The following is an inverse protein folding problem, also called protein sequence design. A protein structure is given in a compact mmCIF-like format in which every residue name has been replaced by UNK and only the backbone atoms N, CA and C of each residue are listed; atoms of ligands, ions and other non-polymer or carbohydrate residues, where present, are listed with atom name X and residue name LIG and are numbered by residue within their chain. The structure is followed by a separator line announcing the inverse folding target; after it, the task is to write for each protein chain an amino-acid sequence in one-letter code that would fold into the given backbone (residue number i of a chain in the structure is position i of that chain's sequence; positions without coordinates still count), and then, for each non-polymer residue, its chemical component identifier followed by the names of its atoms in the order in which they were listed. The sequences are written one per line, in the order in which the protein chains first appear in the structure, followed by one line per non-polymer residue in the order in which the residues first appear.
data_IF_650544865682
#
_entry.id   IF_650544865682
#
_cell.length_a   1.000
_cell.length_b   1.000
_cell.length_c   1.000
_cell.angle_alpha   90.00
_cell.angle_beta   90.00
_cell.angle_gamma   90.00
#
_symmetry.space_group_name_H-M   'P 1'
#
loop_
_entity.id
_entity.type
_entity.pdbx_description
1 polymer ?
#
# COMPACT_ATOMS: atom_id res chain seq x y z
N UNK A 1 -0.30 -24.31 11.67
CA UNK A 1 -0.54 -23.45 10.26
C UNK A 1 0.46 -24.27 9.52
N UNK A 2 -0.72 -24.67 8.14
CA UNK A 2 -0.05 -25.52 6.96
C UNK A 2 0.18 -24.17 6.45
N UNK A 3 1.83 -23.74 5.95
CA UNK A 3 2.05 -22.87 5.13
C UNK A 3 1.24 -23.49 3.83
N UNK A 4 1.12 -22.09 2.94
CA UNK A 4 0.81 -22.47 1.41
C UNK A 4 2.13 -22.67 0.99
N UNK A 5 2.38 -24.22 0.75
CA UNK A 5 3.23 -24.78 -0.08
C UNK A 5 3.27 -24.48 -1.86
N UNK A 6 2.91 -23.55 -1.72
CA UNK A 6 2.62 -22.83 -2.90
C UNK A 6 3.53 -21.62 -3.22
N UNK A 7 3.38 -20.84 -2.54
CA UNK A 7 4.48 -19.46 -1.82
C UNK A 7 6.13 -19.86 -2.13
N UNK A 8 6.13 -21.14 -1.55
CA UNK A 8 7.62 -21.50 -1.75
C UNK A 8 8.42 -21.62 -2.67
N UNK A 9 7.98 -22.04 -3.46
CA UNK A 9 8.54 -21.96 -4.55
C UNK A 9 9.00 -21.12 -5.30
N UNK A 10 8.73 -19.64 -5.44
CA UNK A 10 9.50 -18.32 -5.73
C UNK A 10 9.96 -17.48 -4.43
N UNK A 11 9.59 -18.11 -3.50
CA UNK A 11 10.13 -17.52 -2.37
C UNK A 11 11.55 -16.94 -2.47
N UNK A 12 12.40 -17.53 -2.58
CA UNK A 12 14.09 -16.88 -2.74
C UNK A 12 14.21 -16.11 -3.67
N UNK A 13 13.28 -16.44 -4.53
CA UNK A 13 13.84 -15.23 -6.15
C UNK A 13 12.77 -13.78 -5.60
N UNK A 14 11.74 -14.32 -5.03
CA UNK A 14 11.00 -12.99 -4.41
C UNK A 14 12.11 -11.58 -3.26
N UNK A 15 12.27 -13.10 -2.56
CA UNK A 15 13.49 -12.29 -1.46
C UNK A 15 14.56 -11.78 -1.80
N UNK A 16 15.43 -12.36 -2.77
CA UNK A 16 16.51 -11.91 -3.36
C UNK A 16 16.03 -10.58 -5.04
N UNK A 17 15.38 -10.70 -5.86
CA UNK A 17 14.76 -9.38 -6.52
C UNK A 17 14.50 -7.96 -5.73
N UNK A 18 14.07 -8.70 -4.52
CA UNK A 18 12.68 -7.58 -3.87
C UNK A 18 13.37 -7.22 -2.62
N UNK A 19 14.61 -7.64 -2.23
CA UNK A 19 15.33 -7.51 -1.20
C UNK A 19 15.03 -5.89 -0.35
N UNK A 20 15.77 -4.67 -1.34
CA UNK A 20 15.56 -3.28 -0.85
C UNK A 20 14.11 -2.45 -1.81
N UNK A 21 12.73 -3.57 -1.99
CA UNK A 21 11.50 -2.77 -2.16
C UNK A 21 11.20 -2.47 -1.55
N UNK A 22 9.87 -1.38 -1.93
CA UNK A 22 9.06 -0.87 -0.95
C UNK A 22 7.88 -1.40 -0.61
N UNK A 23 7.63 -2.30 -1.69
CA UNK A 23 6.11 -3.50 -1.30
C UNK A 23 6.70 -4.45 -0.61
N UNK A 24 7.91 -4.80 -0.60
CA UNK A 24 8.36 -6.13 0.45
C UNK A 24 8.65 -5.08 1.55
N UNK A 25 9.15 -4.62 2.07
CA UNK A 25 9.33 -3.68 3.35
C UNK A 25 8.08 -3.31 4.08
N UNK A 26 6.44 -3.11 3.13
CA UNK A 26 5.59 -2.47 3.40
C UNK A 26 4.74 -3.76 3.72
N UNK A 27 4.04 -5.04 3.01
CA UNK A 27 3.33 -5.71 2.92
C UNK A 27 4.05 -6.97 3.05
N UNK A 28 5.15 -7.31 3.22
CA UNK A 28 6.36 -8.58 3.33
C UNK A 28 6.00 -9.54 2.68
N UNK A 29 7.36 -10.65 2.59
CA UNK A 29 7.74 -11.62 2.07
C UNK A 29 6.12 -12.53 0.69
N UNK A 30 5.43 -12.91 2.53
CA UNK A 30 4.21 -13.84 1.89
C UNK A 30 3.06 -13.27 0.42
N UNK A 31 2.79 -12.04 1.17
CA UNK A 31 1.72 -10.78 0.21
C UNK A 31 2.47 -10.67 -1.29
N UNK A 32 3.34 -10.31 -0.96
CA UNK A 32 4.58 -10.30 -2.16
C UNK A 32 4.74 -11.29 -2.89
N UNK A 33 5.17 -12.51 -2.30
CA UNK A 33 4.96 -13.72 -3.00
C UNK A 33 3.41 -14.14 -3.95
N UNK A 34 2.63 -14.02 -3.03
CA UNK A 34 1.69 -14.17 -3.65
C UNK A 34 0.94 -13.33 -4.91
N UNK A 35 1.31 -12.12 -4.63
CA UNK A 35 1.08 -11.06 -6.14
C UNK A 35 1.93 -11.73 -7.04
N UNK A 36 3.14 -11.64 -6.71
CA UNK A 36 4.06 -12.16 -7.92
C UNK A 36 3.36 -13.49 -8.71
N UNK A 37 3.29 -14.70 -8.01
CA UNK A 37 2.54 -15.78 -8.21
C UNK A 37 1.07 -15.29 -9.31
N UNK A 38 0.38 -14.39 -8.46
CA UNK A 38 -0.66 -14.23 -9.51
C UNK A 38 -0.48 -13.77 -10.88
N UNK A 39 0.63 -12.82 -10.55
CA UNK A 39 1.01 -11.99 -11.92
C UNK A 39 1.34 -12.68 -13.26
N UNK A 40 2.02 -14.27 -12.63
CA UNK A 40 3.02 -14.99 -13.13
C UNK A 40 1.69 -15.66 -13.88
N UNK A 41 1.00 -16.15 -13.21
CA UNK A 41 -0.31 -17.39 -13.36
C UNK A 41 -1.03 -16.88 -14.75
N UNK A 42 -1.85 -15.46 -13.89
CA UNK A 42 -2.78 -14.76 -14.81
C UNK A 42 -2.62 -13.76 -16.21
N UNK A 43 -1.13 -13.38 -15.55
CA UNK A 43 -0.90 -12.12 -17.07
C UNK A 43 0.29 -12.84 -18.27
N UNK A 44 1.02 -14.08 -17.37
CA UNK A 44 2.03 -14.85 -18.21
C UNK A 44 1.95 -16.03 -18.48
N UNK A 45 0.84 -16.54 -18.26
CA UNK A 45 0.52 -18.01 -18.63
C UNK A 45 1.66 -19.12 -18.05
N UNK A 46 2.16 -18.37 -16.32
CA UNK A 46 2.95 -19.20 -16.07
C UNK A 46 2.58 -21.02 -15.08
N UNK A 47 2.88 -21.73 -15.46
CA UNK A 47 2.17 -23.38 -14.52
C UNK A 47 3.02 -23.51 -13.77
N UNK A 48 2.31 -23.53 -12.18
CA UNK A 48 2.65 -24.02 -11.13
C UNK A 48 3.01 -25.25 -11.00
N UNK A 49 2.41 -25.85 -11.56
CA UNK A 49 2.74 -27.74 -12.15
C UNK A 49 3.76 -28.15 -11.45
N UNK A 50 4.74 -27.70 -12.36
CA UNK A 50 6.18 -27.89 -12.31
C UNK A 50 6.74 -26.92 -11.49
N UNK A 51 6.97 -27.20 -10.34
CA UNK A 51 7.70 -26.43 -9.27
C UNK A 51 9.24 -25.50 -9.75
N UNK A 52 9.92 -26.58 -10.65
CA UNK A 52 10.98 -26.06 -10.89
C UNK A 52 11.21 -25.13 -11.92
N UNK A 53 10.05 -25.24 -13.29
CA UNK A 53 9.77 -25.01 -14.10
C UNK A 53 9.20 -23.74 -14.05
N UNK A 54 8.44 -23.85 -13.23
CA UNK A 54 7.86 -22.46 -12.66
C UNK A 54 8.38 -21.75 -12.20
N UNK A 55 9.55 -22.26 -11.29
CA UNK A 55 10.50 -20.97 -10.42
C UNK A 55 11.65 -20.67 -11.52
N UNK A 56 11.89 -21.15 -12.67
CA UNK A 56 13.09 -20.63 -13.36
C UNK A 56 12.17 -20.01 -14.59
N UNK A 57 10.91 -19.99 -14.79
CA UNK A 57 9.66 -19.69 -15.81
C UNK A 57 9.46 -18.12 -15.00
N UNK A 58 9.65 -17.68 -13.56
CA UNK A 58 9.30 -16.40 -12.83
C UNK A 58 10.16 -15.42 -12.86
N UNK A 59 11.59 -16.55 -12.37
CA UNK A 59 12.80 -16.09 -12.45
C UNK A 59 13.48 -15.19 -13.83
N UNK A 60 12.68 -15.59 -15.33
CA UNK A 60 13.45 -15.62 -16.59
C UNK A 60 12.25 -14.12 -16.82
N UNK A 61 10.65 -14.14 -15.89
CA UNK A 61 10.44 -12.78 -16.07
C UNK A 61 10.61 -11.10 -15.34
N UNK A 62 11.84 -11.62 -14.75
CA UNK A 62 12.59 -10.17 -14.30
C UNK A 62 13.72 -9.77 -15.27
N UNK A 63 14.23 -10.57 -16.17
CA UNK A 63 15.38 -9.77 -17.36
C UNK A 63 14.48 -9.72 -18.27
N UNK A 64 15.44 -8.78 -19.71
CA UNK A 64 15.68 -8.32 -20.73
C UNK A 64 16.76 -8.99 -21.20
N UNK A 65 16.77 -10.24 -21.65
CA UNK A 65 18.23 -11.37 -21.90
C UNK A 65 18.77 -11.30 -20.90
N UNK A 66 19.84 -10.69 -20.51
CA UNK A 66 21.06 -10.57 -19.59
C UNK A 66 20.70 -9.47 -18.45
N UNK A 67 20.18 -8.81 -18.55
CA UNK A 67 20.03 -7.43 -17.76
C UNK A 67 19.11 -7.03 -17.49
N UNK A 68 18.47 -6.48 -16.22
CA UNK A 68 17.24 -5.80 -15.41
C UNK A 68 16.21 -4.90 -16.37
N UNK A 69 15.57 -5.02 -17.13
CA UNK A 69 14.94 -3.95 -17.72
C UNK A 69 14.87 -2.57 -16.99
N UNK A 70 15.19 -1.55 -18.00
CA UNK A 70 15.22 -0.67 -17.59
C UNK A 70 14.34 0.47 -17.76
N UNK A 71 13.03 1.25 -17.07
CA UNK A 71 11.79 1.77 -16.56
C UNK A 71 12.12 3.30 -16.70
N UNK A 72 11.81 3.97 -18.08
CA UNK A 72 12.09 5.56 -17.70
C UNK A 72 11.34 6.02 -16.53
N UNK A 73 11.68 7.11 -16.03
CA UNK A 73 11.11 7.98 -15.43
C UNK A 73 10.76 7.23 -13.59
N UNK A 74 11.19 6.14 -13.71
CA UNK A 74 11.21 4.90 -12.24
C UNK A 74 12.54 4.66 -12.08
N UNK A 75 13.09 5.02 -11.60
CA UNK A 75 14.20 4.67 -10.89
C UNK A 75 14.34 3.58 -9.90
N UNK A 76 15.08 2.53 -9.93
CA UNK A 76 14.79 1.33 -8.95
C UNK A 76 13.44 0.49 -9.43
N UNK A 77 13.12 0.44 -10.34
CA UNK A 77 11.87 -0.17 -10.99
C UNK A 77 12.15 -1.52 -10.97
N UNK A 78 11.76 -2.47 -10.62
CA UNK A 78 11.24 -4.01 -10.45
C UNK A 78 10.76 -4.67 -11.32
N UNK A 79 10.70 -4.65 -12.45
CA UNK A 79 9.77 -4.81 -13.57
C UNK A 79 9.54 -6.16 -13.79
N UNK A 80 8.67 -6.96 -14.09
CA UNK A 80 8.08 -7.92 -14.44
C UNK A 80 7.75 -8.29 -16.09
N UNK A 81 7.83 -9.00 -16.95
CA UNK A 81 7.44 -9.11 -17.90
C UNK A 81 6.45 -9.14 -18.65
N UNK A 82 5.34 -8.17 -19.28
CA UNK A 82 4.12 -8.07 -19.33
C UNK A 82 4.16 -8.54 -20.97
N UNK A 83 3.44 -9.73 -20.71
CA UNK A 83 2.98 -10.59 -22.09
C UNK A 83 2.27 -9.67 -23.34
N UNK A 84 2.57 -9.53 -24.56
CA UNK A 84 1.95 -8.70 -25.35
C UNK A 84 0.60 -9.34 -25.67
N UNK A 85 0.04 -10.59 -25.87
CA UNK A 85 -0.61 -11.54 -26.81
C UNK A 85 -2.20 -11.42 -25.73
N UNK A 86 -1.63 -11.49 -24.47
CA UNK A 86 -2.79 -11.46 -23.68
C UNK A 86 -3.71 -10.33 -23.32
N UNK A 87 -5.57 -10.55 -23.99
CA UNK A 87 -6.03 -10.00 -24.22
C UNK A 87 -6.58 -9.24 -22.97
N UNK A 88 -6.01 -9.28 -21.68
CA UNK A 88 -6.26 -9.00 -20.27
C UNK A 88 -5.78 -7.98 -20.06
N UNK A 89 -4.44 -7.34 -20.90
CA UNK A 89 -3.99 -5.74 -20.76
C UNK A 89 -4.47 -4.83 -20.08
N UNK A 90 -6.10 -4.38 -20.76
CA UNK A 90 -6.91 -3.10 -20.73
C UNK A 90 -6.66 -2.53 -19.56
N UNK A 91 -7.03 -3.11 -18.21
CA UNK A 91 -6.82 -2.81 -16.64
C UNK A 91 -5.30 -2.61 -16.19
N UNK A 92 -4.48 -3.60 -16.56
CA UNK A 92 -2.88 -3.43 -16.25
C UNK A 92 -2.25 -1.82 -16.42
N UNK A 93 -1.85 -1.67 -15.78
CA UNK A 93 -0.50 -0.47 -16.20
C UNK A 93 0.65 -1.32 -16.71
N UNK A 94 1.06 -0.73 -17.79
CA UNK A 94 2.34 -1.48 -18.44
C UNK A 94 3.43 -0.05 -18.48
N UNK A 95 4.61 -0.13 -18.33
CA UNK A 95 5.65 0.64 -19.02
C UNK A 95 6.74 0.09 -19.72
N UNK A 96 6.87 1.10 -20.76
CA UNK A 96 7.95 0.44 -21.91
C UNK A 96 9.21 0.74 -21.32
N UNK A 97 10.12 -0.46 -21.47
CA UNK A 97 11.43 0.02 -20.89
C UNK A 97 12.60 0.96 -22.56
N UNK A 98 13.58 1.06 -22.14
CA UNK A 98 14.42 1.51 -22.88
C UNK A 98 14.24 0.76 -24.41
N UNK A 99 14.13 -0.62 -24.55
CA UNK A 99 14.50 -1.52 -25.23
C UNK A 99 12.91 -1.44 -26.43
N UNK A 100 12.13 -0.54 -25.67
CA UNK A 100 10.65 -0.81 -26.60
C UNK A 100 9.59 -1.95 -25.81
N UNK A 101 9.61 -2.87 -25.46
CA UNK A 101 9.45 -3.66 -24.45
C UNK A 101 7.89 -3.56 -23.33
N UNK A 102 7.17 -3.62 -23.20
CA UNK A 102 6.15 -3.53 -22.05
C UNK A 102 6.51 -4.60 -20.81
N UNK A 103 6.94 -3.79 -19.34
CA UNK A 103 6.96 -4.35 -18.11
C UNK A 103 5.95 -4.26 -17.24
N UNK A 104 5.33 -5.04 -16.64
CA UNK A 104 4.42 -4.57 -15.03
C UNK A 104 5.36 -4.03 -13.90
N UNK A 105 5.16 -3.45 -12.87
CA UNK A 105 6.29 -2.67 -12.29
C UNK A 105 5.52 -3.59 -10.86
N UNK A 106 6.26 -4.23 -10.74
CA UNK A 106 5.83 -5.28 -9.29
C UNK A 106 6.45 -4.50 -8.18
N UNK A 107 7.55 -4.04 -8.10
CA UNK A 107 8.24 -3.16 -6.85
C UNK A 107 9.28 -2.03 -7.07
N UNK A 108 9.26 -1.66 -6.71
CA UNK A 108 11.00 -0.17 -6.94
C UNK A 108 11.50 -0.73 -5.58
N UNK A 109 12.82 0.06 -5.86
CA UNK A 109 13.74 -0.20 -4.76
C UNK A 109 13.68 1.04 -4.60
N UNK A 110 13.81 1.50 -3.15
CA UNK A 110 14.36 2.34 -2.27
C UNK A 110 15.95 2.67 -1.94
N UNK A 111 16.65 3.33 -1.90
CA UNK A 111 17.82 3.94 -1.52
C UNK A 111 17.88 4.00 -0.06
N UNK A 112 16.55 4.97 0.43
CA UNK A 112 16.40 4.35 1.72
C UNK A 112 14.68 4.31 2.61
N UNK A 113 14.60 2.73 3.08
CA UNK A 113 13.71 2.41 2.78
C UNK A 113 13.11 3.01 4.45
N UNK A 114 13.76 3.60 5.71
CA UNK A 114 13.44 4.62 6.02
C UNK A 114 12.60 5.78 6.74
N UNK A 115 12.11 6.26 4.97
CA UNK A 115 11.69 7.58 4.41
C UNK A 115 9.84 6.85 4.36
N UNK A 116 10.06 5.67 3.56
CA UNK A 116 9.02 4.86 3.36
C UNK A 116 7.87 4.71 4.58
N UNK A 117 6.39 5.13 4.79
CA UNK A 117 5.77 5.04 5.77
C UNK A 117 5.54 3.73 5.76
N UNK A 118 5.39 2.77 6.81
CA UNK A 118 4.65 1.64 6.59
C UNK A 118 3.30 1.40 7.31
N UNK A 119 2.70 1.62 6.34
CA UNK A 119 1.15 1.71 6.56
C UNK A 119 0.79 0.26 6.85
N UNK A 120 1.27 -1.03 7.39
CA UNK A 120 1.13 -2.16 7.06
C UNK A 120 0.46 -2.74 6.23
N UNK A 121 0.27 -4.24 6.47
CA UNK A 121 -0.73 -4.78 5.70
C UNK A 121 -2.41 -4.84 6.06
N UNK A 122 -3.07 -4.35 5.19
CA UNK A 122 -4.74 -4.93 5.37
C UNK A 122 -4.73 -6.54 5.10
N UNK A 123 -5.50 -6.87 5.71
CA UNK A 123 -5.94 -8.55 5.52
C UNK A 123 -7.54 -8.64 6.09
N UNK A 124 -8.42 -8.60 5.26
CA UNK A 124 -9.85 -8.82 5.46
C UNK A 124 -9.93 -9.94 6.36
N UNK A 125 -11.02 -10.29 7.27
CA UNK A 125 -11.30 -11.24 7.90
C UNK A 125 -10.39 -12.31 8.71
N UNK A 126 -8.96 -11.67 8.70
CA UNK A 126 -7.78 -12.58 8.87
C UNK A 126 -8.06 -13.62 10.16
N UNK A 127 -8.65 -13.23 11.09
CA UNK A 127 -8.96 -13.45 12.81
C UNK A 127 -10.15 -14.79 12.14
N UNK A 128 -11.26 -14.00 11.72
CA UNK A 128 -12.57 -14.82 11.17
C UNK A 128 -12.64 -15.89 10.73
N UNK A 129 -12.28 -15.92 9.57
CA UNK A 129 -12.63 -16.55 7.97
C UNK A 129 -10.88 -16.18 7.34
N UNK A 130 -10.02 -17.36 7.78
CA UNK A 130 -9.18 -16.78 7.25
C UNK A 130 -9.18 -17.82 5.18
N UNK A 131 -9.91 -18.96 5.08
CA UNK A 131 -10.20 -19.32 4.29
C UNK A 131 -10.65 -18.19 3.32
N UNK A 132 -11.70 -17.06 3.59
CA UNK A 132 -12.51 -15.84 2.66
C UNK A 132 -11.16 -15.42 2.54
N UNK A 133 -10.44 -14.86 3.78
CA UNK A 133 -9.18 -13.73 3.48
C UNK A 133 -8.36 -14.38 2.22
N UNK A 134 -7.54 -15.97 2.05
CA UNK A 134 -6.89 -16.01 1.21
C UNK A 134 -7.85 -15.70 -0.55
N UNK A 135 -9.01 -16.53 -0.39
CA UNK A 135 -10.07 -16.17 -1.49
C UNK A 135 -10.07 -15.20 -2.08
N UNK A 136 -10.25 -14.16 -1.17
CA UNK A 136 -10.10 -12.39 -1.23
C UNK A 136 -9.10 -11.60 -1.67
N UNK A 137 -7.75 -11.79 -1.24
CA UNK A 137 -6.42 -11.70 -1.49
C UNK A 137 -6.19 -12.33 -3.00
N UNK A 138 -6.56 -13.58 -3.32
CA UNK A 138 -6.48 -14.31 -4.68
C UNK A 138 -7.61 -13.10 -5.57
N UNK A 139 -8.41 -13.02 -5.52
CA UNK A 139 -9.22 -12.40 -6.27
C UNK A 139 -9.24 -11.02 -6.56
N UNK A 140 -8.34 -9.87 -5.54
CA UNK A 140 -7.91 -8.31 -6.00
C UNK A 140 -6.42 -8.36 -6.99
N UNK A 141 -6.47 -7.36 -7.46
CA UNK A 141 -5.45 -7.17 -8.63
C UNK A 141 -4.17 -6.87 -7.67
N UNK A 142 -2.94 -8.01 -8.46
CA UNK A 142 -2.13 -7.66 -7.62
C UNK A 142 -0.77 -6.92 -8.50
N UNK A 143 -1.24 -5.74 -9.39
CA UNK A 143 -0.30 -5.18 -10.12
C UNK A 143 -0.53 -3.82 -9.30
N UNK A 144 0.60 -3.63 -8.67
CA UNK A 144 0.66 -2.15 -8.05
C UNK A 144 0.01 -0.74 -9.19
N UNK A 145 -0.35 0.18 -8.51
CA UNK A 145 -0.89 1.15 -9.74
C UNK A 145 0.18 2.18 -9.51
N UNK A 146 1.42 2.50 -9.71
CA UNK A 146 2.51 3.01 -9.44
C UNK A 146 2.33 4.36 -10.58
N UNK A 147 2.38 5.83 -9.75
CA UNK A 147 2.08 6.92 -10.13
C UNK A 147 3.26 7.45 -10.72
N UNK A 148 3.04 7.91 -12.05
CA UNK A 148 4.47 8.40 -12.47
C UNK A 148 3.72 9.40 -13.56
N UNK A 149 4.74 10.58 -12.77
CA UNK A 149 4.63 11.71 -13.19
C UNK A 149 5.68 12.31 -14.57
N UNK A 150 5.11 13.32 -14.96
CA UNK A 150 6.43 14.25 -16.12
C UNK A 150 7.86 14.71 -15.23
N UNK A 151 8.23 13.08 -15.54
CA UNK A 151 9.62 12.21 -14.76
C UNK A 151 10.55 11.74 -13.92
N UNK A 152 9.23 11.74 -13.07
CA UNK A 152 9.71 11.60 -11.83
C UNK A 152 8.21 10.33 -11.15
N UNK A 153 9.12 9.78 -9.90
CA UNK A 153 7.71 8.50 -9.18
C UNK A 153 6.82 9.55 -8.44
N UNK A 154 6.35 9.35 -8.16
CA UNK A 154 5.35 9.59 -6.80
C UNK A 154 4.88 11.46 -7.60
N UNK A 155 3.67 11.58 -6.69
CA UNK A 155 3.17 13.08 -5.85
C UNK A 155 2.89 13.78 -5.08
N UNK A 156 3.52 15.22 -5.06
CA UNK A 156 3.36 15.36 -3.50
C UNK A 156 1.94 15.53 -3.14
N UNK A 157 1.36 14.93 -1.66
CA UNK A 157 -0.04 15.02 -1.33
C UNK A 157 -0.46 16.37 -0.61
N UNK A 158 0.30 17.33 -0.63
CA UNK A 158 0.00 18.57 0.03
C UNK A 158 -0.81 19.51 -1.15
N UNK A 159 -0.75 20.76 -1.18
CA UNK A 159 -1.93 21.44 -2.09
C UNK A 159 -1.09 22.19 -3.45
N UNK A 160 0.37 22.08 -3.39
CA UNK A 160 1.68 22.14 -4.59
C UNK A 160 1.36 21.15 -5.07
N UNK A 161 1.11 21.37 -6.27
CA UNK A 161 1.37 19.87 -7.08
C UNK A 161 0.48 19.35 -8.22
N UNK A 162 1.07 20.08 -9.03
CA UNK A 162 0.27 20.02 -10.36
C UNK A 162 -0.02 18.46 -10.71
N UNK A 163 -1.36 18.50 -11.67
CA UNK A 163 -2.25 17.18 -11.70
C UNK A 163 -1.72 16.72 -13.31
N UNK A 164 -0.25 17.84 -13.92
CA UNK A 164 -0.21 17.54 -15.59
C UNK A 164 0.28 16.30 -15.63
N UNK A 165 -0.16 15.45 -16.17
CA UNK A 165 -0.12 14.58 -17.45
C UNK A 165 0.73 13.55 -16.89
N UNK A 166 -0.44 12.83 -15.99
CA UNK A 166 0.34 11.36 -15.39
C UNK A 166 0.31 10.20 -16.40
N UNK A 167 1.19 9.44 -16.65
CA UNK A 167 1.12 8.06 -17.44
C UNK A 167 0.20 7.37 -16.89
N UNK A 168 -0.44 6.94 -17.89
CA UNK A 168 -2.04 6.07 -17.13
C UNK A 168 -2.94 7.04 -16.63
N UNK A 169 -3.25 8.05 -16.76
CA UNK A 169 -4.08 9.21 -16.04
C UNK A 169 -5.98 9.00 -16.71
N UNK A 170 -5.93 8.54 -17.52
CA UNK A 170 -6.86 8.65 -18.42
C UNK A 170 -7.41 7.09 -18.75
N UNK A 171 -6.20 6.30 -18.04
CA UNK A 171 -7.06 4.42 -17.89
C UNK A 171 -7.96 4.33 -17.19
N UNK A 172 -8.97 3.55 -17.13
CA UNK A 172 -9.91 3.08 -16.87
C UNK A 172 -9.60 2.24 -15.22
N UNK A 173 -9.83 2.93 -13.87
CA UNK A 173 -10.25 2.10 -12.77
C UNK A 173 -10.86 1.43 -12.60
N UNK A 174 -11.13 0.05 -13.11
CA UNK A 174 -12.25 -0.71 -13.15
C UNK A 174 -11.83 -2.26 -12.44
N UNK A 175 -12.71 -3.06 -12.43
CA UNK A 175 -12.62 -4.10 -11.44
C UNK A 175 -12.15 -5.08 -12.57
N UNK A 176 -11.31 -6.47 -11.83
CA UNK A 176 -10.56 -7.46 -12.86
C UNK A 176 -11.46 -7.84 -13.92
N UNK A 177 -12.80 -7.67 -13.71
CA UNK A 177 -13.72 -8.17 -14.90
C UNK A 177 -13.75 -6.93 -15.85
N UNK A 178 -13.97 -6.24 -15.23
CA UNK A 178 -13.80 -4.85 -16.21
C UNK A 178 -15.00 -3.47 -16.00
N UNK A 179 -15.35 -4.17 -15.21
CA UNK A 179 -16.80 -3.62 -14.13
C UNK A 179 -16.22 -2.22 -14.04
N UNK A 180 -16.82 -0.78 -13.71
CA UNK A 180 -16.55 0.07 -13.12
C UNK A 180 -16.20 -0.32 -11.97
N UNK A 181 -15.38 0.62 -11.42
CA UNK A 181 -15.67 0.38 -9.48
C UNK A 181 -16.11 2.38 -9.62
N UNK A 182 -17.84 1.79 -8.88
CA UNK A 182 -18.49 3.17 -8.39
C UNK A 182 -17.93 3.38 -7.29
N UNK A 183 -17.32 2.91 -6.74
CA UNK A 183 -16.85 3.37 -4.67
C UNK A 183 -16.16 2.37 -4.34
N UNK A 184 -15.24 2.95 -3.81
CA UNK A 184 -13.64 2.73 -2.93
C UNK A 184 -13.59 2.97 -1.84
N UNK A 185 -13.28 2.46 -1.05
CA UNK A 185 -12.41 2.46 0.50
C UNK A 185 -10.83 3.15 0.42
N UNK A 186 -10.42 4.31 0.42
CA UNK A 186 -9.10 4.23 1.16
C UNK A 186 -8.86 3.65 2.62
N UNK A 187 -7.58 3.34 2.78
CA UNK A 187 -7.36 2.80 4.28
C UNK A 187 -5.82 2.82 4.49
N UNK A 188 -5.89 3.45 5.78
CA UNK A 188 -4.65 4.01 6.55
C UNK A 188 -4.00 3.29 7.62
N UNK A 189 -3.69 2.10 7.71
CA UNK A 189 -3.09 2.00 9.16
C UNK A 189 -1.79 2.81 9.80
N UNK A 190 -1.65 3.90 10.14
CA UNK A 190 -0.75 4.63 9.83
C UNK A 190 -0.04 4.20 11.29
N UNK A 191 1.81 4.37 11.64
CA UNK A 191 1.74 3.36 12.96
C UNK A 191 1.86 4.72 13.70
N UNK A 192 1.22 4.12 14.80
CA UNK A 192 0.74 4.27 16.31
C UNK A 192 -0.82 4.97 16.31
N UNK A 193 -1.39 5.10 15.17
CA UNK A 193 -2.87 5.71 15.08
C UNK A 193 -3.67 4.52 14.75
N UNK A 194 -4.99 4.15 14.91
CA UNK A 194 -6.22 3.81 14.85
C UNK A 194 -6.37 3.56 13.12
N UNK A 195 -7.06 2.52 12.75
CA UNK A 195 -6.97 2.11 11.35
C UNK A 195 -8.08 3.52 10.89
N UNK A 196 -7.75 4.53 9.84
CA UNK A 196 -8.56 5.22 9.03
C UNK A 196 -8.82 4.82 7.68
N UNK A 197 -10.41 5.08 7.45
CA UNK A 197 -11.23 4.72 6.46
C UNK A 197 -11.86 5.96 5.74
N UNK A 198 -11.44 5.86 4.81
CA UNK A 198 -13.08 6.96 3.83
C UNK A 198 -13.23 6.88 2.51
N UNK A 199 -14.44 6.75 2.22
CA UNK A 199 -14.49 6.41 0.47
C UNK A 199 -14.42 7.63 -0.39
N UNK A 200 -14.58 6.90 -1.30
CA UNK A 200 -14.29 7.31 -2.60
C UNK A 200 -15.22 7.32 -3.54
N UNK A 201 -16.12 8.41 -4.00
CA UNK A 201 -17.29 7.99 -5.69
C UNK A 201 -16.29 8.16 -6.86
N UNK A 202 -16.24 7.18 -7.42
CA UNK A 202 -15.31 7.53 -8.78
C UNK A 202 -16.21 8.35 -9.49
N UNK A 203 -17.57 7.67 -9.51
CA UNK A 203 -18.32 9.04 -10.32
C UNK A 203 -17.89 10.27 -10.15
N UNK A 204 -18.00 11.21 -11.37
CA UNK A 204 -17.70 12.96 -10.98
C UNK A 204 -18.88 13.48 -12.18
N UNK A 205 -19.75 13.89 -11.29
CA UNK A 205 -21.01 14.40 -12.46
C UNK A 205 -20.60 15.92 -12.43
N UNK A 206 -19.67 16.60 -11.93
CA UNK A 206 -19.00 17.54 -12.95
C UNK A 206 -18.44 17.54 -13.88
N UNK A 207 -17.39 16.64 -14.09
CA UNK A 207 -16.23 16.35 -15.31
C UNK A 207 -16.33 14.86 -15.36
N UNK A 208 -17.24 14.18 -16.49
CA UNK A 208 -17.59 12.93 -16.85
C UNK A 208 -16.42 12.59 -16.95
N UNK A 209 -15.62 13.35 -17.89
CA UNK A 209 -14.05 12.36 -18.18
C UNK A 209 -13.28 11.58 -17.10
N UNK A 210 -13.70 12.90 -16.29
CA UNK A 210 -12.41 12.32 -15.25
C UNK A 210 -13.01 10.96 -14.45
N UNK A 211 -14.21 10.71 -14.76
CA UNK A 211 -14.88 9.37 -14.00
C UNK A 211 -14.45 8.19 -14.24
N UNK A 212 -13.97 7.20 -12.91
CA UNK A 212 -13.75 6.15 -13.01
C UNK A 212 -12.07 6.00 -13.90
N UNK A 213 -11.22 6.75 -13.75
CA UNK A 213 -10.29 7.26 -14.65
C UNK A 213 -9.16 6.69 -13.46
N UNK A 214 -7.92 6.27 -13.49
CA UNK A 214 -6.58 6.34 -12.57
C UNK A 214 -6.64 7.91 -12.31
N UNK A 215 -6.63 9.20 -12.83
CA UNK A 215 -6.57 10.15 -12.53
C UNK A 215 -7.19 11.01 -11.59
N UNK A 216 -8.57 10.13 -11.05
CA UNK A 216 -9.49 10.80 -10.16
C UNK A 216 -8.79 9.98 -8.89
N UNK A 217 -9.12 8.52 -9.03
CA UNK A 217 -8.52 8.09 -7.89
C UNK A 217 -7.16 8.13 -7.44
N UNK A 218 -6.03 9.06 -7.67
CA UNK A 218 -5.10 9.38 -7.47
C UNK A 218 -5.42 10.72 -6.57
N UNK A 219 -6.18 11.27 -7.56
CA UNK A 219 -6.72 12.47 -7.12
C UNK A 219 -7.50 12.31 -5.76
N UNK A 220 -8.38 11.97 -5.79
CA UNK A 220 -9.10 11.47 -4.33
C UNK A 220 -8.11 10.77 -3.17
N UNK A 221 -7.55 10.20 -3.67
CA UNK A 221 -6.38 9.37 -2.67
C UNK A 221 -5.57 10.61 -1.64
N UNK A 222 -5.31 11.43 -2.57
CA UNK A 222 -4.02 11.90 -2.43
C UNK A 222 -5.24 13.48 -1.16
N UNK A 223 -6.40 13.39 -1.74
CA UNK A 223 -7.21 14.52 -0.26
C UNK A 223 -7.78 13.61 0.35
N UNK A 224 -7.67 12.18 0.53
CA UNK A 224 -7.84 11.37 1.48
C UNK A 224 -6.67 11.37 2.63
N UNK A 225 -5.54 11.22 1.78
CA UNK A 225 -4.24 11.30 3.05
C UNK A 225 -4.59 12.84 3.61
N UNK A 226 -4.74 14.06 3.31
CA UNK A 226 -4.62 15.44 3.56
C UNK A 226 -5.60 15.56 4.65
N UNK A 227 -7.14 14.75 4.52
CA UNK A 227 -7.58 14.61 5.38
C UNK A 227 -7.16 13.88 6.42
N UNK A 228 -6.89 12.52 6.44
CA UNK A 228 -6.00 11.61 7.59
C UNK A 228 -5.53 12.53 8.41
N UNK A 229 -4.01 13.49 7.89
CA UNK A 229 -3.19 13.95 8.43
C UNK A 229 -3.99 14.75 9.42
N UNK A 230 -4.85 15.85 8.25
CA UNK A 230 -5.91 17.14 9.40
C UNK A 230 -6.39 16.71 10.33
N UNK A 231 -7.51 15.57 10.55
CA UNK A 231 -8.11 14.50 11.29
C UNK A 231 -7.51 14.64 12.48
N UNK A 232 -6.16 13.91 12.29
CA UNK A 232 -4.89 13.13 13.71
C UNK A 232 -4.14 14.36 13.96
N UNK A 233 -3.90 15.50 13.39
CA UNK A 233 -3.04 16.79 14.28
C UNK A 233 -2.94 16.69 15.38
N UNK A 234 -4.17 16.19 16.26
CA UNK A 234 -4.44 16.49 17.58
C UNK A 234 -4.64 15.15 18.52
N UNK A 235 -4.25 13.92 17.68
CA UNK A 235 -4.32 13.10 18.01
C UNK A 235 -3.16 12.30 18.79
N UNK A 236 -2.75 11.86 19.62
CA UNK A 236 -1.83 11.39 20.30
C UNK A 236 -1.32 9.87 19.67
N UNK A 237 -0.06 10.12 19.33
CA UNK A 237 0.73 8.78 18.38
C UNK A 237 1.57 8.13 19.84
N UNK A 238 1.12 6.90 19.34
CA UNK A 238 2.11 5.43 20.50
C UNK A 238 3.33 5.96 19.42
N UNK A 239 3.51 5.84 18.24
CA UNK A 239 5.15 5.87 17.71
C UNK A 239 5.30 7.30 17.59
N UNK A 240 6.26 7.63 17.97
CA UNK A 240 6.74 9.24 18.02
C UNK A 240 7.72 9.65 16.89
N UNK A 241 8.06 8.72 16.01
CA UNK A 241 8.85 8.40 14.83
C UNK A 241 8.02 9.08 13.42
N UNK A 242 6.33 8.49 13.49
CA UNK A 242 5.36 8.82 13.05
C UNK A 242 4.21 9.56 13.17
N UNK A 243 4.87 10.75 14.13
CA UNK A 243 3.52 11.31 14.85
C UNK A 243 3.17 12.97 12.90
N UNK A 244 2.02 12.52 12.90
CA UNK A 244 1.31 13.52 12.13
C UNK A 244 0.76 14.89 12.86
N UNK A 245 1.16 15.67 12.27
CA UNK A 245 1.04 17.52 12.48
C UNK A 245 1.44 18.35 11.78
N UNK A 246 1.34 19.59 12.17
CA UNK A 246 1.97 21.01 11.75
C UNK A 246 3.23 21.26 12.87
N UNK A 247 3.68 21.11 13.75
CA UNK A 247 4.57 21.32 14.24
C UNK A 247 6.05 20.65 13.99
N UNK A 248 7.41 21.58 14.13
CA UNK A 248 8.45 21.25 13.35
C UNK A 248 8.91 19.78 13.74
N UNK A 249 8.96 19.19 13.01
CA UNK A 249 9.67 17.17 13.41
C UNK A 249 8.31 16.60 13.23
N UNK A 250 7.21 17.22 13.36
CA UNK A 250 6.10 16.18 12.63
C UNK A 250 5.66 16.12 11.51
N UNK A 251 5.06 15.04 11.10
CA UNK A 251 4.72 15.25 9.86
C UNK A 251 3.65 15.92 9.06
N UNK A 252 3.53 16.53 7.97
CA UNK A 252 2.11 17.30 7.48
C UNK A 252 2.20 16.78 6.21
N UNK A 253 0.73 17.42 5.60
CA UNK A 253 0.78 16.70 4.39
C UNK A 253 1.67 16.87 3.13
N UNK A 254 2.75 18.29 3.44
CA UNK A 254 3.19 18.74 2.54
C UNK A 254 4.81 17.94 2.95
N UNK A 255 5.08 17.32 3.70
CA UNK A 255 6.41 15.78 3.60
C UNK A 255 5.79 14.69 2.85
N UNK A 256 4.48 14.62 2.54
CA UNK A 256 4.39 13.53 1.59
C UNK A 256 4.46 13.36 0.33
N UNK A 257 4.85 12.37 -0.33
CA UNK A 257 4.89 11.97 -1.54
C UNK A 257 3.72 10.38 -1.79
N UNK A 258 2.52 10.26 -2.84
CA UNK A 258 2.38 9.39 -3.20
C UNK A 258 2.94 8.46 -3.85
N UNK A 259 3.34 7.71 -4.12
CA UNK A 259 3.82 7.13 -4.67
C UNK A 259 3.00 6.40 -5.68
N UNK A 260 2.17 5.09 -4.91
CA UNK A 260 0.84 4.40 -5.84
C UNK A 260 0.27 4.01 -4.91
N UNK A 261 -0.84 2.81 -5.37
CA UNK A 261 -1.89 2.39 -5.12
C UNK A 261 -2.06 1.31 -4.79
N UNK A 262 -2.61 0.34 -3.80
CA UNK A 262 -2.59 -0.65 -4.15
C UNK A 262 -3.64 -1.32 -3.86
N UNK A 263 -4.75 -2.38 -4.55
CA UNK A 263 -5.68 -2.47 -4.24
C UNK A 263 -5.52 -4.03 -2.82
N UNK A 264 -6.29 -3.97 -1.67
CA UNK A 264 -6.05 -4.72 -0.68
C UNK A 264 -7.58 -5.81 -0.81
N UNK A 265 -8.43 -5.16 -1.35
CA UNK A 265 -9.74 -5.63 -1.32
C UNK A 265 -10.42 -5.62 -2.90
N UNK A 266 -11.46 -6.23 -2.93
CA UNK A 266 -12.05 -5.90 -3.89
C UNK A 266 -12.88 -4.05 -3.58
N UNK A 267 -13.03 -3.74 -2.42
CA UNK A 267 -13.88 -2.66 -2.37
C UNK A 267 -12.95 -1.84 -1.49
N UNK A 268 -11.39 -1.78 -1.66
CA UNK A 268 -10.26 -1.17 -1.03
C UNK A 268 -9.08 -1.36 -1.43
N UNK A 269 -8.37 0.27 -1.33
CA UNK A 269 -6.92 0.44 -1.82
C UNK A 269 -6.52 1.00 -0.27
N UNK A 270 -5.08 0.54 -1.06
CA UNK A 270 -4.18 1.42 0.29
C UNK A 270 -3.01 2.31 -0.19
N UNK A 271 -2.76 3.43 0.23
CA UNK A 271 -2.00 4.46 -0.79
C UNK A 271 -0.62 3.81 -0.16
N UNK A 272 0.65 4.37 -1.02
CA UNK A 272 1.77 3.61 -0.44
C UNK A 272 2.47 4.98 -0.61
N UNK A 273 2.93 5.59 1.14
CA UNK A 273 3.55 7.16 1.25
C UNK A 273 4.82 7.15 0.95
N UNK A 274 5.80 8.24 0.81
CA UNK A 274 7.27 8.08 1.35
C UNK A 274 7.12 9.14 1.62
N UNK A 275 8.01 9.76 2.53
CA UNK A 275 8.71 11.42 2.82
C UNK A 275 9.63 11.73 2.01
N UNK A 276 9.36 13.35 1.83
CA UNK A 276 10.31 13.95 0.87
C UNK A 276 11.62 13.39 1.01
N UNK A 277 12.57 13.85 0.30
CA UNK A 277 14.21 13.54 0.51
C UNK A 277 15.02 14.13 1.08
N UNK A 278 14.72 15.60 1.65
CA UNK A 278 14.91 16.46 2.69
C UNK A 278 14.36 16.66 3.66
N UNK A 279 13.02 15.50 4.02
CA UNK A 279 12.59 15.65 5.59
C UNK A 279 13.17 14.96 6.82
N UNK A 280 13.76 15.74 7.29
CA UNK A 280 14.68 15.38 8.83
C UNK A 280 13.90 14.65 9.54
N UNK A 281 13.67 13.10 9.38
CA UNK A 281 13.04 12.24 10.25
C UNK A 281 13.49 12.79 12.09
N UNK A 282 12.90 12.83 13.15
CA UNK A 282 13.41 12.89 14.62
C UNK A 282 14.02 11.36 14.38
N UNK A 283 15.17 11.24 14.77
CA UNK A 283 15.83 10.01 15.20
C UNK A 283 15.24 10.18 16.45
N UNK A 284 15.04 8.89 16.98
CA UNK A 284 14.93 8.65 18.62
C UNK A 284 15.77 8.97 19.26
N UNK A 285 15.35 9.83 20.25
CA UNK A 285 16.82 10.69 20.80
C UNK A 285 16.93 9.47 21.76
N UNK A 286 18.16 9.21 21.64
CA UNK A 286 18.55 8.19 22.57
C UNK A 286 18.01 8.59 23.86
N UNK A 287 17.64 7.47 24.36
CA UNK A 287 16.81 7.47 25.78
C UNK A 287 17.91 8.15 26.45
N UNK A 288 18.22 9.36 26.82
CA UNK A 288 19.25 9.97 27.87
C UNK A 288 18.69 8.89 29.31
N UNK A 289 19.45 8.06 29.22
CA UNK A 289 19.92 7.33 30.44
C UNK A 289 19.83 8.09 31.51
N UNK A 290 18.48 8.38 32.66
CA UNK A 290 18.57 9.34 33.45
C UNK A 290 20.09 9.43 34.43
N UNK A 291 20.54 10.22 33.54
CA UNK A 291 22.08 10.79 34.56
C UNK A 291 21.81 10.37 36.22
N UNK A 292 22.14 9.29 37.01
CA UNK A 292 22.34 9.00 38.46
C UNK A 292 21.73 10.11 39.12
N UNK A 293 20.82 9.66 39.64
CA UNK A 293 19.72 10.30 40.82
C UNK A 293 20.81 10.40 41.66
N UNK A 294 21.22 11.20 42.20
CA UNK A 294 21.99 11.63 43.50
C UNK A 294 20.91 11.15 44.69
N UNK A 295 21.61 11.06 45.51
CA UNK A 295 21.31 10.32 46.81
C UNK A 295 19.97 11.03 47.48
N UNK A 296 18.45 11.10 47.24
CA UNK A 296 17.89 11.57 48.23
C UNK A 296 17.16 10.83 49.42
N UNK A 297 17.27 11.33 50.62
CA UNK A 297 17.05 11.17 51.84
C UNK A 297 15.38 10.92 51.97
N UNK A 298 15.58 10.24 52.47
CA UNK A 298 13.60 9.91 53.00
C UNK A 298 12.90 10.35 53.92
N UNK A 299 12.50 11.31 54.04
CA UNK A 299 11.44 11.46 54.87
C UNK A 299 9.99 10.57 54.48
N UNK A 300 9.30 10.50 55.53
CA UNK A 300 7.88 9.60 55.13
C UNK A 300 6.88 10.37 55.79
N UNK A 301 5.25 10.43 55.32
CA UNK A 301 4.03 10.33 55.72
C UNK A 301 3.42 11.04 54.64
N UNK A 302 1.76 10.69 54.28
CA UNK A 302 0.88 10.00 55.30
C UNK A 302 -0.14 9.88 54.81
N UNK A 303 -0.73 8.46 54.80
CA UNK A 303 -1.97 8.04 53.47
C UNK A 303 -2.98 8.65 53.83
N UNK A 304 -4.07 9.16 52.75
CA UNK A 304 -4.98 8.99 52.63
C UNK A 304 -5.77 8.45 51.28
N UNK A 305 -7.31 7.86 51.79
CA UNK A 305 -7.34 7.06 50.28
C UNK A 305 -8.59 7.87 49.90
N UNK A 306 -8.57 8.03 48.38
CA UNK A 306 -9.93 8.38 48.12
C UNK A 306 -10.51 7.86 46.95
N UNK A 307 -11.84 7.67 47.66
CA UNK A 307 -12.95 6.95 46.75
C UNK A 307 -13.04 6.97 45.64
N UNK A 308 -13.14 5.55 44.95
CA UNK A 308 -13.63 5.67 43.68
C UNK A 308 -14.95 5.21 42.94
N UNK A 309 -15.73 6.02 42.66
CA UNK A 309 -17.03 5.66 41.69
C UNK A 309 -17.20 5.46 39.95
N UNK A 310 -17.58 4.35 39.98
CA UNK A 310 -17.82 3.97 38.81
C UNK A 310 -18.87 4.72 37.47
N UNK A 311 -18.25 5.44 36.42
CA UNK A 311 -19.45 5.63 35.75
C UNK A 311 -19.18 4.67 34.62
N UNK A 312 -20.63 4.12 33.93
CA UNK A 312 -21.40 4.14 32.93
C UNK A 312 -20.29 3.72 31.69
N UNK A 313 -20.58 2.19 31.32
CA UNK A 313 -20.35 1.90 29.99
C UNK A 313 -21.37 1.98 29.01
N UNK A 314 -21.14 3.26 27.80
CA UNK A 314 -22.22 3.24 26.81
C UNK A 314 -22.14 3.28 26.00
N UNK A 315 -21.71 1.95 25.08
CA UNK A 315 -20.71 1.87 23.63
C UNK A 315 -21.39 0.99 23.05
N UNK A 316 -22.87 0.78 22.81
CA UNK A 316 -23.86 0.52 21.50
C UNK A 316 -23.77 1.01 20.71
N UNK A 317 -23.84 0.55 18.97
CA UNK A 317 -23.53 1.26 18.20
C UNK A 317 -22.52 1.48 17.18
N UNK A 318 -21.86 0.28 16.83
CA UNK A 318 -21.44 -0.10 15.32
C UNK A 318 -21.70 -1.79 14.86
N UNK A 319 -22.82 -1.94 14.62
CA UNK A 319 -22.78 -2.97 13.71
C UNK A 319 -24.00 -3.30 13.27
N UNK A 320 -23.52 -2.27 11.79
CA UNK A 320 -24.46 -1.94 10.80
C UNK A 320 -23.39 -1.90 9.59
N UNK A 321 -22.40 -2.81 9.29
CA UNK A 321 -22.17 -3.27 8.24
C UNK A 321 -23.24 -3.76 7.30
N UNK A 322 -23.76 -3.11 6.23
CA UNK A 322 -24.66 -3.71 4.96
C UNK A 322 -24.17 -4.60 4.49
N UNK A 323 -25.30 -5.71 4.36
CA UNK A 323 -25.31 -7.11 3.72
C UNK A 323 -24.96 -6.80 2.31
N UNK A 324 -23.27 -6.91 1.40
CA UNK A 324 -23.46 -7.15 0.45
C UNK A 324 -24.72 -8.29 0.02
N UNK A 325 -25.26 -8.08 -0.95
CA UNK A 325 -26.07 -9.14 -1.75
C UNK A 325 -24.47 -9.26 -2.72
N UNK A 326 -23.86 -10.29 -2.98
CA UNK A 326 -23.15 -11.15 -3.67
C UNK A 326 -23.81 -11.91 -4.57
N UNK A 327 -24.39 -11.60 -5.86
CA UNK A 327 -24.46 -12.49 -6.90
C UNK A 327 -23.71 -13.81 -7.28
N UNK A 328 -24.47 -14.66 -6.81
CA UNK A 328 -23.62 -15.80 -7.33
C UNK A 328 -22.80 -15.96 -8.86
N UNK A 329 -21.80 -15.75 -8.91
CA UNK A 329 -20.72 -16.48 -10.41
C UNK A 329 -20.92 -17.18 -10.38
N UNK A 330 -21.28 -18.06 -11.70
CA UNK A 330 -20.94 -19.64 -12.22
C UNK A 330 -19.54 -19.28 -12.33
N UNK A 331 -19.62 -20.65 -12.23
CA UNK A 331 -17.98 -21.08 -12.25
C UNK A 331 -17.88 -21.57 -13.71
N UNK A 332 -16.84 -21.00 -14.68
CA UNK A 332 -16.76 -21.43 -16.22
C UNK A 332 -15.33 -22.44 -16.12
#
# INVERSE_FOLDING_TARGET
MYGDTRLDLIHDVVASKHEHGILMYILKSEELCRRIQAVAIRYNNGDPAGPNTFRAFVRSCYHEGHCRPRIPFVPGAIAFYARPDLKCSNVAHTYTSTSGQQWYILDVAANDLSRIVPLGLYMPYRELAPGRTASILDSIEPIPLWVVGNGSLGVPVGPQGDVCTWQHGEKPFTNTNGSPRSTVFVRIKWPGYNIWESQIRMKNDSRPEDSYTFRRLVNQTRMKVRKFVSDNTSTPCRNSRWVVGDMPGQISAKDLILLAVVVVSHGAIMPILKLRDDYVLRNSCPFQTASTVPPFHVYGSSLAPCSYDPFGSDNQELSSLGQFDYVQMPCY
#
